data_IF_499982797393
#
_entry.id   IF_499982797393
#
_cell.length_a   1.000
_cell.length_b   1.000
_cell.length_c   1.000
_cell.angle_alpha   90.00
_cell.angle_beta   90.00
_cell.angle_gamma   90.00
#
_symmetry.space_group_name_H-M   'P 1'
#
loop_
_entity.id
_entity.type
_entity.pdbx_description
1 polymer ?
#
# COMPACT_ATOMS: atom_id res chain seq x y z
N UNK A 1 4.02 27.79 16.67
CA UNK A 1 3.68 26.61 17.03
C UNK A 1 4.07 26.32 15.47
N UNK A 2 5.31 25.94 14.86
CA UNK A 2 5.49 25.67 13.79
C UNK A 2 5.05 23.66 13.50
N UNK A 3 4.05 23.49 12.82
CA UNK A 3 3.67 22.38 13.18
C UNK A 3 4.24 21.29 12.46
N UNK A 4 3.99 19.80 13.23
CA UNK A 4 4.76 18.70 12.82
C UNK A 4 4.66 18.06 12.17
N UNK A 5 5.52 18.36 10.79
CA UNK A 5 5.10 17.43 9.51
C UNK A 5 4.66 15.92 9.60
N UNK A 6 5.44 15.53 10.76
CA UNK A 6 4.97 14.31 10.68
C UNK A 6 3.96 13.23 10.84
N UNK A 7 2.70 13.84 11.16
CA UNK A 7 0.93 14.00 11.44
C UNK A 7 0.11 14.14 10.82
N UNK A 8 0.50 14.95 9.68
CA UNK A 8 -0.45 14.86 8.67
C UNK A 8 -1.35 14.06 7.72
N UNK A 9 -1.05 13.10 7.82
CA UNK A 9 -1.85 11.63 7.59
C UNK A 9 -3.09 11.57 8.70
N UNK A 10 -2.91 11.18 9.58
CA UNK A 10 -3.86 11.10 10.84
C UNK A 10 -4.74 12.45 10.91
N UNK A 11 -4.59 13.78 9.97
CA UNK A 11 -5.42 14.78 10.40
C UNK A 11 -5.64 15.29 9.09
N UNK A 12 -5.82 14.18 8.08
CA UNK A 12 -5.89 14.12 6.32
C UNK A 12 -6.04 15.38 5.69
N UNK A 13 -4.46 16.05 6.11
CA UNK A 13 -4.33 17.28 5.50
C UNK A 13 -3.11 16.99 4.79
N UNK A 14 -2.93 15.88 4.05
CA UNK A 14 -2.29 15.89 2.56
C UNK A 14 -2.97 15.25 1.88
N UNK A 15 -2.74 15.48 0.69
CA UNK A 15 -3.10 14.98 -0.22
C UNK A 15 -2.39 13.18 -0.89
N UNK A 16 -3.34 12.15 -1.24
CA UNK A 16 -2.63 11.19 -1.63
C UNK A 16 -3.76 10.61 -2.78
N UNK A 17 -3.11 9.69 -2.93
CA UNK A 17 -3.83 9.04 -4.10
C UNK A 17 -4.24 7.42 -3.87
N UNK A 18 -5.97 7.53 -3.96
CA UNK A 18 -6.29 5.99 -3.90
C UNK A 18 -5.31 4.84 -5.07
N UNK A 19 -5.17 3.48 -4.22
CA UNK A 19 -4.49 2.57 -5.02
C UNK A 19 -5.22 1.03 -4.31
N UNK A 20 -5.60 -0.08 -5.01
CA UNK A 20 -6.07 -1.45 -4.74
C UNK A 20 -5.34 -1.66 -3.09
N UNK A 21 -4.36 -1.69 -3.04
CA UNK A 21 -3.47 -1.30 -1.89
C UNK A 21 -4.35 -0.44 -0.70
N UNK A 22 -4.90 0.69 -0.81
CA UNK A 22 -4.97 1.90 0.15
C UNK A 22 -4.12 3.16 -0.26
N UNK A 23 -4.07 4.10 0.07
CA UNK A 23 -3.68 5.40 0.31
C UNK A 23 -1.83 5.15 -0.09
N UNK A 24 -1.58 5.66 -1.15
CA UNK A 24 -0.23 6.45 -1.28
C UNK A 24 -0.37 7.74 -1.39
N UNK A 25 0.91 8.31 -1.00
CA UNK A 25 1.31 9.77 -1.29
C UNK A 25 1.68 10.24 -2.41
N UNK A 26 0.61 11.21 -2.92
CA UNK A 26 0.81 12.18 -3.84
C UNK A 26 2.47 12.92 -4.29
N UNK A 27 3.18 13.19 -5.61
CA UNK A 27 4.23 13.51 -5.63
C UNK A 27 4.87 14.45 -4.95
N UNK A 28 3.94 15.66 -4.52
CA UNK A 28 4.07 17.07 -3.83
C UNK A 28 3.74 16.51 -1.96
N UNK A 29 3.46 15.28 -1.83
CA UNK A 29 3.27 14.83 -0.42
C UNK A 29 4.00 14.62 0.33
N UNK A 30 4.94 14.48 -0.10
CA UNK A 30 6.49 14.21 0.62
C UNK A 30 7.49 15.10 0.31
N UNK A 31 8.11 15.72 1.70
CA UNK A 31 9.01 16.28 1.85
C UNK A 31 10.45 15.97 1.79
N UNK A 32 10.76 16.27 0.45
CA UNK A 32 12.50 15.85 -0.15
C UNK A 32 13.35 16.52 -0.02
N UNK A 33 13.27 17.92 0.88
CA UNK A 33 14.28 18.81 1.13
C UNK A 33 15.42 18.00 1.77
N UNK A 34 16.69 18.20 1.38
CA UNK A 34 17.77 17.82 1.99
C UNK A 34 18.67 16.95 1.14
N UNK A 35 17.82 16.13 0.10
CA UNK A 35 17.83 15.24 -0.61
C UNK A 35 19.22 15.56 -1.38
N UNK A 36 20.44 14.71 -1.60
CA UNK A 36 21.31 15.17 -2.74
C UNK A 36 20.57 15.00 -4.30
N UNK A 37 20.33 13.96 -4.42
CA UNK A 37 19.83 13.46 -5.67
C UNK A 37 18.46 13.56 -5.93
N UNK A 38 17.92 13.25 -7.18
CA UNK A 38 16.28 13.57 -7.61
C UNK A 38 15.76 12.22 -7.37
N UNK A 39 14.69 12.49 -6.53
CA UNK A 39 13.84 11.31 -6.09
C UNK A 39 12.84 11.06 -7.62
N UNK A 40 12.93 9.93 -7.79
CA UNK A 40 11.29 9.96 -8.57
C UNK A 40 10.79 8.93 -8.28
N UNK A 41 9.77 9.99 -7.46
CA UNK A 41 8.65 9.44 -6.64
C UNK A 41 7.36 8.42 -7.33
N UNK A 42 7.31 8.54 -8.58
CA UNK A 42 6.57 7.72 -9.33
C UNK A 42 6.94 6.40 -9.52
N UNK A 43 8.27 6.49 -9.52
CA UNK A 43 8.73 4.92 -9.44
C UNK A 43 8.84 4.71 -7.66
N UNK A 44 9.02 5.00 -6.92
CA UNK A 44 8.63 4.66 -5.83
C UNK A 44 7.17 4.64 -4.85
N UNK A 45 6.53 5.44 -5.80
CA UNK A 45 5.22 5.21 -5.55
C UNK A 45 4.39 3.95 -6.42
N UNK A 46 5.28 3.54 -7.33
CA UNK A 46 4.52 2.35 -8.49
C UNK A 46 3.84 1.20 -7.76
N UNK A 47 2.95 1.13 -7.91
CA UNK A 47 1.77 -0.29 -7.50
C UNK A 47 1.39 -1.24 -8.73
N UNK A 48 2.62 -2.26 -8.56
CA UNK A 48 2.26 -3.03 -10.00
C UNK A 48 1.18 -4.65 -9.57
N UNK A 49 0.45 -4.28 -10.61
CA UNK A 49 -0.71 -5.31 -10.63
C UNK A 49 -0.34 -6.86 -10.73
N UNK A 50 0.08 -7.31 -11.53
CA UNK A 50 1.24 -8.34 -11.65
C UNK A 50 1.91 -8.76 -10.61
N UNK A 51 2.75 -8.00 -10.15
CA UNK A 51 3.13 -8.72 -8.47
C UNK A 51 2.45 -8.66 -7.70
N UNK A 52 1.77 -7.84 -7.38
CA UNK A 52 0.60 -8.44 -6.49
C UNK A 52 -0.34 -9.26 -6.60
N UNK A 53 -0.70 -9.57 -7.63
CA UNK A 53 -1.66 -11.13 -7.91
C UNK A 53 -0.92 -11.89 -7.40
N UNK A 54 0.38 -12.37 -7.60
CA UNK A 54 1.69 -13.20 -7.26
C UNK A 54 1.50 -12.67 -6.00
N UNK A 55 1.65 -12.02 -5.27
CA UNK A 55 2.09 -11.43 -4.13
C UNK A 55 0.80 -12.22 -3.19
N UNK A 56 -0.55 -11.93 -3.40
CA UNK A 56 -1.69 -12.85 -2.70
C UNK A 56 -1.62 -14.12 -2.94
N UNK A 57 -1.06 -15.03 -3.94
CA UNK A 57 -0.61 -16.46 -3.84
C UNK A 57 0.11 -16.72 -3.15
N UNK A 58 1.14 -16.60 -3.02
CA UNK A 58 2.29 -16.55 -1.75
C UNK A 58 2.07 -16.33 -0.82
N UNK A 59 1.02 -15.10 -0.44
CA UNK A 59 0.88 -15.08 0.90
C UNK A 59 -0.22 -16.14 1.28
N UNK A 60 -1.60 -16.55 0.64
CA UNK A 60 -2.09 -17.57 0.71
C UNK A 60 -1.35 -18.70 1.18
N UNK A 61 -0.38 -19.03 0.14
CA UNK A 61 0.57 -20.21 -0.09
C UNK A 61 1.03 -20.44 1.73
N UNK A 62 1.72 -19.17 1.95
CA UNK A 62 2.43 -18.85 3.67
C UNK A 62 1.14 -19.16 4.31
N UNK A 63 -0.30 -18.25 4.35
CA UNK A 63 -1.31 -18.86 5.28
C UNK A 63 -1.50 -19.66 5.71
N UNK A 64 -1.75 -20.95 4.16
CA UNK A 64 -2.10 -22.08 4.07
C UNK A 64 -1.38 -23.05 5.07
N UNK A 65 -0.26 -23.44 5.02
CA UNK A 65 1.54 -24.36 4.95
C UNK A 65 1.56 -23.63 6.37
N UNK A 66 2.03 -22.54 7.16
CA UNK A 66 2.46 -22.16 8.32
C UNK A 66 1.68 -21.78 9.26
N UNK A 67 0.41 -20.98 9.11
CA UNK A 67 -0.33 -20.64 10.01
C UNK A 67 -1.45 -21.45 10.09
N UNK A 68 -2.22 -22.21 9.22
CA UNK A 68 -3.32 -23.03 9.33
C UNK A 68 -4.40 -22.86 10.22
N UNK A 69 -4.83 -23.48 10.69
CA UNK A 69 -6.20 -23.16 11.61
C UNK A 69 -5.97 -21.84 12.52
N UNK A 70 -4.95 -21.33 12.66
CA UNK A 70 -4.68 -20.44 13.43
C UNK A 70 -4.85 -19.38 13.27
N UNK A 71 -4.91 -19.07 11.45
CA UNK A 71 -5.78 -17.92 10.74
C UNK A 71 -6.98 -17.69 11.27
N UNK A 72 -6.74 -16.34 11.65
CA UNK A 72 -8.25 -15.79 11.99
C UNK A 72 -8.84 -15.13 10.74
N UNK A 73 -10.44 -15.69 10.68
CA UNK A 73 -10.84 -16.05 9.86
C UNK A 73 -11.12 -14.51 9.03
N UNK A 74 -11.34 -13.06 9.62
CA UNK A 74 -10.98 -11.60 9.58
C UNK A 74 -9.82 -11.53 8.47
N UNK A 75 -8.65 -12.13 8.61
CA UNK A 75 -6.95 -11.62 8.03
C UNK A 75 -7.58 -12.91 6.53
N UNK A 76 -8.02 -14.02 6.51
CA UNK A 76 -8.36 -14.66 5.25
C UNK A 76 -9.26 -13.53 4.29
N UNK A 77 -9.93 -13.02 5.29
CA UNK A 77 -11.31 -12.37 3.82
C UNK A 77 -10.39 -10.97 3.50
N UNK A 78 -9.33 -10.25 4.78
CA UNK A 78 -8.96 -9.12 4.05
C UNK A 78 -7.80 -9.59 2.62
N UNK A 79 -7.37 -10.57 2.44
CA UNK A 79 -6.73 -11.15 1.31
C UNK A 79 -7.52 -11.42 0.22
N UNK A 80 -8.69 -11.94 0.93
CA UNK A 80 -9.91 -12.16 -0.45
C UNK A 80 -10.06 -10.67 -0.94
N UNK A 81 -10.30 -10.16 0.06
CA UNK A 81 -10.53 -8.20 -0.29
C UNK A 81 -10.07 -7.59 -1.02
N UNK A 82 -8.57 -8.02 -1.10
CA UNK A 82 -7.71 -7.26 -1.47
C UNK A 82 -7.37 -7.89 -2.91
N UNK A 83 -7.20 -9.31 -3.15
CA UNK A 83 -7.60 -9.74 -4.77
C UNK A 83 -8.63 -9.40 -5.48
N UNK A 84 -9.89 -9.09 -4.91
CA UNK A 84 -11.06 -8.35 -5.51
C UNK A 84 -10.74 -7.05 -6.02
N UNK A 85 -10.00 -5.96 -4.94
CA UNK A 85 -9.71 -4.79 -5.52
C UNK A 85 -8.86 -4.87 -6.82
N UNK A 86 -7.89 -5.81 -6.10
CA UNK A 86 -6.41 -5.85 -7.71
C UNK A 86 -7.43 -6.34 -8.84
N UNK A 87 -8.26 -6.97 -8.95
CA UNK A 87 -8.48 -7.56 -10.31
C UNK A 87 -9.92 -6.34 -11.12
N UNK A 88 -10.20 -5.74 -9.99
CA UNK A 88 -11.10 -4.55 -10.27
C UNK A 88 -10.43 -3.05 -10.82
N UNK A 89 -9.60 -3.33 -10.45
CA UNK A 89 -8.58 -2.30 -10.94
C UNK A 89 -8.07 -2.14 -12.04
N UNK A 90 -8.20 -1.21 -13.22
CA UNK A 90 -7.93 -0.42 -14.34
C UNK A 90 -5.71 -1.61 -14.37
N UNK A 91 -5.72 -1.85 -15.43
CA UNK A 91 -4.93 -2.38 -16.06
C UNK A 91 -3.81 -1.13 -16.78
#
# INVERSE_FOLDING_TARGET
MQSMPQLHRTLRVVPFQETFLGYVPTDDALNLSGLSEPVNIAELMRVDKEFWIKECRDIKAFFDEQVGRSLPPAIADQLAMLKERIMKSPS
#
